data_IF_187136903401
#
_entry.id   IF_187136903401
#
_cell.length_a   1.000
_cell.length_b   1.000
_cell.length_c   1.000
_cell.angle_alpha   90.00
_cell.angle_beta   90.00
_cell.angle_gamma   90.00
#
_symmetry.space_group_name_H-M   'P 1'
#
loop_
_entity.id
_entity.type
_entity.pdbx_description
1 polymer ?
#
# COMPACT_ATOMS: atom_id res chain seq x y z
N UNK A 1 -39.31 32.66 -21.08
CA UNK A 1 -40.41 32.69 -19.84
C UNK A 1 -40.02 31.45 -18.83
N UNK A 2 -39.68 31.69 -17.48
CA UNK A 2 -39.75 32.64 -16.33
C UNK A 2 -38.93 32.35 -15.53
N UNK A 3 -38.38 33.38 -15.16
CA UNK A 3 -37.24 33.72 -14.19
C UNK A 3 -37.59 33.74 -12.68
N UNK A 4 -36.83 33.31 -11.96
CA UNK A 4 -37.02 33.77 -10.52
C UNK A 4 -35.79 33.12 -9.62
N UNK A 5 -35.02 33.98 -9.13
CA UNK A 5 -34.03 35.21 -8.00
C UNK A 5 -34.56 34.39 -6.86
N UNK A 6 -32.89 33.80 -5.97
CA UNK A 6 -32.80 34.71 -5.31
C UNK A 6 -33.54 34.77 -3.86
N UNK A 7 -33.02 34.42 -3.29
CA UNK A 7 -32.30 35.02 -1.33
C UNK A 7 -31.82 34.58 -0.85
N UNK A 8 -30.38 35.01 -0.23
CA UNK A 8 -29.51 35.34 0.77
C UNK A 8 -30.07 35.56 1.32
N UNK A 9 -30.17 34.92 3.19
CA UNK A 9 -29.80 35.36 3.88
C UNK A 9 -28.87 35.02 5.25
N UNK A 10 -27.98 36.52 5.18
CA UNK A 10 -26.89 36.68 5.98
C UNK A 10 -27.53 36.98 7.59
N UNK A 11 -26.94 36.79 8.40
CA UNK A 11 -27.16 36.75 10.05
C UNK A 11 -25.99 37.04 10.54
N UNK A 12 -25.92 38.65 10.52
CA UNK A 12 -25.27 39.19 11.63
C UNK A 12 -26.09 39.69 13.05
N UNK A 13 -25.51 39.54 14.04
CA UNK A 13 -26.64 40.15 15.29
C UNK A 13 -25.11 40.16 16.12
N UNK A 14 -25.42 41.70 16.63
CA UNK A 14 -24.01 42.40 17.95
C UNK A 14 -24.22 42.96 18.91
N UNK A 15 -23.64 42.31 19.98
CA UNK A 15 -23.01 43.37 20.59
C UNK A 15 -24.12 43.07 22.01
N UNK A 16 -22.75 43.03 23.46
CA UNK A 16 -23.02 43.55 24.37
C UNK A 16 -23.24 42.49 25.68
N UNK A 17 -22.52 42.18 26.95
CA UNK A 17 -21.05 43.26 27.61
C UNK A 17 -21.72 42.92 29.06
N UNK A 18 -20.88 42.97 29.52
CA UNK A 18 -20.87 43.46 31.12
C UNK A 18 -19.19 42.74 32.21
N UNK A 19 -18.53 43.56 32.35
CA UNK A 19 -17.37 43.02 33.77
C UNK A 19 -18.23 42.95 35.25
N UNK A 20 -17.99 42.58 36.59
CA UNK A 20 -16.62 43.39 36.82
C UNK A 20 -16.04 41.49 38.21
N UNK A 21 -15.10 42.17 38.60
CA UNK A 21 -14.78 41.77 40.03
C UNK A 21 -14.74 40.59 40.66
N UNK A 22 -14.20 39.79 41.62
CA UNK A 22 -12.85 39.93 42.19
C UNK A 22 -13.11 39.95 43.62
N UNK A 23 -11.55 39.31 44.27
CA UNK A 23 -10.97 39.08 45.69
C UNK A 23 -11.57 38.24 47.11
N UNK A 24 -10.44 37.18 46.37
CA UNK A 24 -9.62 36.64 47.83
C UNK A 24 -10.48 36.13 48.94
N UNK A 25 -10.06 35.00 49.38
CA UNK A 25 -9.91 35.13 50.71
C UNK A 25 -8.88 33.51 50.69
N UNK A 26 -7.86 33.45 51.92
CA UNK A 26 -7.06 32.86 52.00
C UNK A 26 -6.81 32.36 53.70
N UNK A 27 -6.07 31.12 53.91
CA UNK A 27 -5.79 30.10 55.31
C UNK A 27 -6.81 29.51 56.13
N UNK A 28 -6.38 28.24 56.36
CA UNK A 28 -5.81 27.86 58.02
C UNK A 28 -6.23 26.86 58.26
N UNK A 29 -5.49 25.42 58.28
CA UNK A 29 -4.61 24.67 59.23
C UNK A 29 -5.29 23.59 60.47
N UNK A 30 -4.77 22.77 60.01
CA UNK A 30 -4.17 21.65 61.04
C UNK A 30 -3.93 20.61 60.75
N UNK A 31 -2.74 19.65 60.53
CA UNK A 31 -1.76 18.91 61.37
C UNK A 31 -2.54 17.33 61.76
N UNK A 32 -1.99 16.55 61.49
CA UNK A 32 -0.83 15.62 62.30
C UNK A 32 -0.89 14.22 61.12
N UNK A 33 0.38 13.99 60.74
CA UNK A 33 1.26 12.83 61.88
C UNK A 33 2.68 11.99 61.02
N UNK A 34 3.54 12.34 61.58
CA UNK A 34 5.07 11.81 61.28
C UNK A 34 5.10 10.72 61.91
N UNK A 35 5.75 9.91 60.98
CA UNK A 35 6.49 8.06 61.38
C UNK A 35 7.80 8.16 60.51
N UNK A 36 9.10 8.48 61.28
CA UNK A 36 10.03 8.00 60.44
C UNK A 36 10.50 6.41 61.27
N UNK A 37 11.05 5.82 60.36
CA UNK A 37 11.75 4.63 60.93
C UNK A 37 13.09 4.31 59.55
N UNK A 38 14.51 4.54 59.84
CA UNK A 38 15.55 4.50 59.18
C UNK A 38 16.13 3.27 59.32
N UNK A 39 16.46 2.68 58.70
CA UNK A 39 17.79 1.65 59.01
C UNK A 39 18.71 0.98 57.54
N UNK A 40 19.64 1.63 57.62
CA UNK A 40 21.16 0.96 56.67
C UNK A 40 21.19 -0.07 56.31
N UNK A 41 22.12 -0.34 55.16
CA UNK A 41 23.11 -1.44 55.04
C UNK A 41 22.85 -2.24 53.57
N UNK A 42 24.11 -1.56 52.82
CA UNK A 42 24.41 -2.94 51.77
C UNK A 42 24.71 -2.47 50.43
N UNK A 43 25.61 -1.69 50.11
CA UNK A 43 26.49 -1.26 48.64
C UNK A 43 26.91 -2.74 48.24
N UNK A 44 26.12 -3.22 46.96
CA UNK A 44 26.89 -4.59 46.06
C UNK A 44 26.61 -4.37 45.13
N UNK A 45 27.86 -4.47 44.20
CA UNK A 45 27.84 -3.77 42.68
C UNK A 45 27.29 -4.75 41.90
N UNK A 46 26.44 -4.61 41.26
CA UNK A 46 25.62 -5.11 39.96
C UNK A 46 25.42 -4.49 38.93
N UNK A 47 26.45 -4.07 38.07
CA UNK A 47 26.31 -3.66 36.71
C UNK A 47 25.92 -4.29 35.74
N UNK A 48 24.16 -4.57 35.72
CA UNK A 48 23.45 -4.91 35.32
C UNK A 48 22.91 -3.98 33.95
N UNK A 49 23.77 -4.11 32.99
CA UNK A 49 23.17 -3.25 31.65
C UNK A 49 22.22 -3.99 31.13
N UNK A 50 20.99 -3.43 31.03
CA UNK A 50 19.71 -4.28 30.93
C UNK A 50 20.09 -3.54 29.53
N UNK A 51 20.28 -4.92 28.31
CA UNK A 51 19.91 -4.65 26.78
C UNK A 51 17.99 -4.84 26.92
N UNK A 52 18.05 -3.31 26.33
CA UNK A 52 16.67 -3.26 26.23
C UNK A 52 16.05 -4.21 25.18
N UNK A 53 14.93 -4.48 25.76
CA UNK A 53 14.12 -5.74 25.33
C UNK A 53 13.58 -5.19 23.76
N UNK A 54 14.66 -6.40 23.19
CA UNK A 54 14.06 -6.19 21.63
C UNK A 54 12.38 -6.12 21.73
N UNK A 55 11.23 -5.11 20.56
CA UNK A 55 9.92 -5.61 20.56
C UNK A 55 9.88 -6.91 19.92
N UNK A 56 8.82 -8.13 20.88
CA UNK A 56 8.54 -9.10 20.34
C UNK A 56 7.56 -8.88 19.29
N UNK A 57 7.94 -9.17 17.77
CA UNK A 57 7.78 -9.37 16.46
C UNK A 57 6.29 -10.28 16.35
N UNK A 58 5.27 -10.33 15.40
CA UNK A 58 4.05 -11.15 14.96
C UNK A 58 3.32 -10.87 16.27
N UNK A 59 2.53 -9.52 16.50
CA UNK A 59 1.66 -9.15 17.68
C UNK A 59 0.70 -8.51 16.47
N UNK A 60 0.51 -7.33 15.50
CA UNK A 60 0.09 -6.84 14.47
C UNK A 60 -0.93 -8.38 13.99
N UNK A 61 -2.50 -8.32 13.96
CA UNK A 61 -3.13 -9.27 12.95
C UNK A 61 -3.73 -8.21 11.70
N UNK A 62 -3.85 -8.94 10.84
CA UNK A 62 -4.59 -8.75 9.62
C UNK A 62 -5.23 -9.82 8.76
N UNK A 63 -5.44 -9.30 7.47
CA UNK A 63 -6.08 -10.37 6.81
C UNK A 63 -5.63 -9.68 5.03
N UNK A 64 -6.15 -11.09 4.65
CA UNK A 64 -6.00 -10.53 3.03
C UNK A 64 -6.63 -11.03 2.21
N UNK A 65 -7.11 -9.92 1.42
CA UNK A 65 -8.12 -10.13 0.47
C UNK A 65 -7.71 -9.66 -0.75
N UNK A 66 -8.68 -11.04 -1.87
CA UNK A 66 -7.66 -10.55 -3.55
C UNK A 66 -9.16 -10.20 -4.37
N UNK A 67 -8.59 -9.24 -5.13
CA UNK A 67 -10.30 -8.94 -5.96
C UNK A 67 -10.36 -9.99 -7.42
N UNK A 68 -8.71 -9.98 -7.92
CA UNK A 68 -8.52 -10.54 -8.89
C UNK A 68 -9.38 -11.93 -8.83
N UNK A 69 -9.31 -12.79 -7.67
CA UNK A 69 -9.52 -14.03 -7.52
C UNK A 69 -11.14 -13.98 -7.32
N UNK A 70 -11.45 -12.79 -6.65
CA UNK A 70 -12.76 -12.88 -6.34
C UNK A 70 -13.43 -11.95 -7.39
N UNK A 71 -13.24 -11.57 -8.39
CA UNK A 71 -14.06 -10.95 -9.22
C UNK A 71 -15.15 -10.23 -9.25
N UNK A 72 -16.37 -11.24 -8.95
CA UNK A 72 -17.62 -11.18 -9.08
C UNK A 72 -17.89 -10.60 -8.13
N UNK A 73 -17.43 -10.41 -6.74
CA UNK A 73 -17.59 -9.75 -5.76
C UNK A 73 -16.89 -8.19 -6.05
N UNK A 74 -15.71 -7.89 -6.61
CA UNK A 74 -15.47 -6.69 -7.05
C UNK A 74 -16.22 -5.57 -8.44
N UNK A 75 -16.87 -6.55 -8.90
CA UNK A 75 -17.97 -6.25 -9.98
C UNK A 75 -18.85 -5.84 -9.14
N UNK A 76 -19.60 -6.26 -8.13
CA UNK A 76 -21.11 -6.26 -7.86
C UNK A 76 -20.95 -5.10 -7.03
N UNK A 77 -19.56 -4.94 -6.13
CA UNK A 77 -19.38 -3.40 -5.22
C UNK A 77 -19.00 -2.10 -6.00
N UNK A 78 -18.43 -2.70 -7.28
CA UNK A 78 -17.76 -0.82 -8.09
C UNK A 78 -19.36 -0.88 -8.57
N UNK A 79 -19.91 -1.64 -8.99
CA UNK A 79 -21.63 -1.00 -9.11
C UNK A 79 -22.47 -0.76 -8.35
N UNK A 80 -21.98 -0.27 -7.01
CA UNK A 80 -22.97 -0.13 -6.00
C UNK A 80 -22.97 1.29 -5.66
N UNK A 81 -24.28 1.91 -5.11
CA UNK A 81 -23.89 3.59 -5.14
C UNK A 81 -22.87 4.11 -4.05
N UNK A 82 -22.67 3.37 -3.41
CA UNK A 82 -21.66 3.64 -2.15
C UNK A 82 -20.24 4.05 -2.83
N UNK A 83 -19.71 2.80 -3.66
CA UNK A 83 -18.19 2.39 -4.17
C UNK A 83 -18.27 3.52 -6.43
N UNK A 84 -19.42 3.46 -6.52
CA UNK A 84 -19.57 4.28 -8.19
C UNK A 84 -19.13 5.69 -7.91
N UNK A 85 -19.49 6.40 -7.18
CA UNK A 85 -18.79 7.69 -6.76
C UNK A 85 -17.20 7.87 -6.87
N UNK A 86 -16.65 6.36 -6.25
CA UNK A 86 -15.46 6.38 -5.90
C UNK A 86 -14.42 6.55 -7.41
N UNK A 87 -14.87 5.57 -7.91
CA UNK A 87 -14.34 5.39 -9.23
C UNK A 87 -14.56 6.50 -10.07
N UNK A 88 -15.60 7.61 -9.95
CA UNK A 88 -15.05 8.61 -10.65
C UNK A 88 -14.38 9.78 -9.99
N UNK A 89 -14.27 9.58 -8.68
CA UNK A 89 -13.25 10.34 -7.76
C UNK A 89 -11.61 9.97 -8.25
N UNK A 90 -11.19 8.83 -8.75
CA UNK A 90 -10.34 8.55 -8.64
C UNK A 90 -9.79 8.20 -10.03
N UNK A 91 -11.23 8.25 -11.42
CA UNK A 91 -11.32 7.75 -12.59
C UNK A 91 -10.39 6.71 -12.73
N UNK A 92 -11.22 5.61 -11.62
CA UNK A 92 -10.84 4.41 -12.09
C UNK A 92 -11.76 3.33 -12.63
N UNK A 93 -11.40 2.83 -13.91
CA UNK A 93 -12.54 1.85 -14.57
C UNK A 93 -11.88 1.06 -14.61
N UNK A 94 -12.90 -0.16 -14.02
CA UNK A 94 -12.27 -1.62 -14.36
C UNK A 94 -12.50 -3.00 -14.86
N UNK A 95 -13.50 -2.36 -15.66
CA UNK A 95 -14.85 -2.94 -16.78
C UNK A 95 -14.16 -4.25 -17.46
N UNK A 96 -12.53 -3.11 -17.84
CA UNK A 96 -12.00 -3.27 -19.34
C UNK A 96 -10.80 -4.21 -19.04
N UNK A 97 -11.06 -5.46 -17.86
CA UNK A 97 -10.16 -6.05 -17.20
C UNK A 97 -9.60 -7.15 -18.45
N UNK A 98 -8.41 -6.98 -18.85
CA UNK A 98 -7.75 -8.26 -20.35
C UNK A 98 -6.86 -9.47 -19.03
N UNK A 99 -7.03 -10.34 -19.25
CA UNK A 99 -6.23 -11.63 -18.62
C UNK A 99 -5.51 -12.19 -19.50
N UNK A 100 -4.10 -12.25 -19.43
CA UNK A 100 -3.47 -12.90 -20.35
C UNK A 100 -2.37 -14.20 -19.49
N UNK A 101 -2.72 -15.45 -20.37
CA UNK A 101 -1.31 -16.28 -19.59
C UNK A 101 -0.65 -17.09 -20.61
N UNK A 102 0.78 -16.79 -20.20
CA UNK A 102 1.31 -17.27 -21.03
C UNK A 102 2.78 -18.34 -20.82
N UNK A 103 3.03 -18.95 -22.11
CA UNK A 103 3.18 -20.39 -21.85
C UNK A 103 4.57 -20.82 -22.54
N UNK A 104 5.01 -21.22 -22.45
CA UNK A 104 6.51 -21.96 -23.27
C UNK A 104 5.87 -22.91 -23.96
N UNK A 105 6.34 -23.23 -25.93
CA UNK A 105 5.92 -24.27 -25.98
C UNK A 105 5.55 -25.93 -25.51
N UNK A 106 6.26 -26.40 -24.10
CA UNK A 106 5.53 -27.21 -22.98
C UNK A 106 4.61 -26.98 -22.23
N UNK A 107 4.03 -25.87 -22.41
CA UNK A 107 2.98 -25.68 -21.30
C UNK A 107 3.66 -25.35 -20.19
N UNK A 108 4.65 -24.79 -19.87
CA UNK A 108 5.57 -24.01 -18.76
C UNK A 108 4.96 -22.47 -18.39
N UNK A 109 4.59 -22.20 -17.43
CA UNK A 109 4.86 -20.79 -17.32
C UNK A 109 5.80 -20.19 -17.72
N UNK A 110 5.69 -18.54 -18.11
CA UNK A 110 6.82 -17.90 -18.15
C UNK A 110 6.66 -16.79 -17.44
N UNK A 111 7.39 -15.96 -16.71
CA UNK A 111 7.51 -15.27 -15.49
C UNK A 111 8.17 -13.99 -16.11
N UNK A 112 8.00 -12.91 -16.14
CA UNK A 112 8.90 -11.88 -16.40
C UNK A 112 8.29 -11.14 -17.67
N UNK A 113 7.72 -11.71 -19.04
CA UNK A 113 7.46 -11.44 -19.51
C UNK A 113 6.36 -10.16 -19.95
N UNK A 114 7.31 -9.76 -20.40
CA UNK A 114 6.27 -8.31 -20.98
C UNK A 114 4.95 -8.54 -21.90
N UNK A 115 3.68 -8.33 -21.45
CA UNK A 115 2.54 -8.19 -21.92
C UNK A 115 2.67 -6.56 -22.51
N UNK A 116 1.43 -6.07 -23.93
CA UNK A 116 1.20 -4.97 -23.72
C UNK A 116 0.08 -4.95 -24.24
N UNK A 117 -0.75 -3.92 -24.34
CA UNK A 117 -2.06 -4.06 -25.30
C UNK A 117 -2.06 -2.52 -25.76
N UNK A 118 -2.07 -2.60 -27.28
CA UNK A 118 -1.97 -1.16 -28.33
C UNK A 118 -3.21 -1.04 -28.81
N UNK A 119 -3.41 0.34 -29.34
CA UNK A 119 -4.24 0.38 -30.70
C UNK A 119 -3.79 0.70 -32.01
N UNK A 120 -4.25 0.08 -33.18
CA UNK A 120 -3.79 -0.24 -34.24
C UNK A 120 -2.77 1.20 -35.33
N UNK A 121 -2.74 2.10 -34.31
CA UNK A 121 -1.71 3.43 -34.43
C UNK A 121 -0.08 3.04 -33.59
N UNK A 122 -0.37 1.59 -33.19
CA UNK A 122 0.59 1.47 -32.04
C UNK A 122 0.89 2.50 -30.69
N UNK A 123 -0.32 2.89 -30.54
CA UNK A 123 0.16 3.33 -29.04
C UNK A 123 -0.09 2.48 -27.91
N UNK A 124 0.49 2.73 -27.11
CA UNK A 124 0.03 1.87 -25.93
C UNK A 124 -0.77 2.28 -24.72
N UNK A 125 -1.60 1.44 -24.83
CA UNK A 125 -2.85 1.43 -23.40
C UNK A 125 -2.30 1.11 -21.92
N UNK A 126 -1.84 -0.34 -22.12
CA UNK A 126 -1.44 -0.59 -21.13
C UNK A 126 -0.40 -1.58 -20.89
N UNK A 127 0.83 -1.42 -20.11
CA UNK A 127 1.72 -2.66 -20.14
C UNK A 127 2.09 -3.30 -19.00
N UNK A 128 1.85 -4.61 -18.27
CA UNK A 128 2.42 -5.54 -17.68
C UNK A 128 3.60 -6.69 -17.91
N UNK A 129 3.87 -7.23 -16.62
CA UNK A 129 4.35 -8.32 -16.92
C UNK A 129 4.04 -9.43 -16.14
N UNK A 130 4.67 -10.67 -16.82
CA UNK A 130 3.50 -12.19 -16.21
C UNK A 130 4.21 -12.31 -14.35
N UNK A 131 3.75 -12.76 -13.91
CA UNK A 131 3.73 -13.37 -12.41
C UNK A 131 4.00 -14.60 -12.71
N UNK A 132 4.66 -15.43 -11.36
CA UNK A 132 5.27 -16.56 -11.55
C UNK A 132 4.87 -17.65 -11.69
N UNK A 133 2.92 -17.64 -12.18
CA UNK A 133 2.33 -18.28 -12.66
C UNK A 133 2.26 -18.07 -14.12
N UNK A 134 3.13 -17.38 -14.63
CA UNK A 134 2.83 -16.91 -16.38
C UNK A 134 1.84 -15.67 -16.61
N UNK A 135 0.68 -15.41 -15.36
CA UNK A 135 -0.16 -14.66 -15.47
C UNK A 135 -0.05 -12.91 -15.58
N UNK A 136 -0.89 -12.30 -16.56
CA UNK A 136 -0.84 -10.93 -16.07
C UNK A 136 -2.37 -10.21 -16.26
N UNK A 137 -2.24 -9.03 -15.69
CA UNK A 137 -3.53 -8.35 -16.36
C UNK A 137 -3.26 -7.18 -16.94
N UNK A 138 -4.33 -6.49 -17.89
CA UNK A 138 -3.99 -5.34 -18.52
C UNK A 138 -5.42 -4.85 -18.50
N UNK A 139 -5.41 -3.42 -18.51
CA UNK A 139 -6.57 -2.21 -18.49
C UNK A 139 -6.37 -1.50 -19.36
N UNK A 140 -6.55 -1.71 -20.50
CA UNK A 140 -6.99 -0.44 -21.59
C UNK A 140 -8.15 0.12 -21.22
N UNK A 141 -7.49 1.63 -21.13
CA UNK A 141 -8.86 2.95 -20.46
C UNK A 141 -9.00 2.80 -19.62
N UNK A 142 -7.69 2.21 -18.81
CA UNK A 142 -8.24 2.26 -16.75
C UNK A 142 -8.81 3.40 -16.35
N UNK A 143 -8.36 4.60 -16.88
CA UNK A 143 -8.59 6.12 -16.58
C UNK A 143 -9.49 6.99 -18.01
N UNK A 144 -9.90 6.02 -18.65
CA UNK A 144 -11.03 6.72 -19.91
C UNK A 144 -12.33 6.10 -19.54
N UNK A 145 -13.16 6.82 -19.83
CA UNK A 145 -15.15 6.65 -19.74
C UNK A 145 -15.26 5.79 -21.34
N UNK A 146 -14.17 6.40 -21.94
CA UNK A 146 -14.62 5.31 -23.48
C UNK A 146 -15.06 4.38 -23.46
N UNK A 147 -15.66 4.00 -24.41
CA UNK A 147 -15.98 2.41 -24.44
C UNK A 147 -14.89 1.44 -25.28
N UNK A 148 -13.47 0.75 -25.24
CA UNK A 148 -13.15 0.21 -26.04
C UNK A 148 -13.46 -0.80 -26.56
N UNK A 149 -13.85 -1.20 -27.91
CA UNK A 149 -14.30 -2.43 -28.44
C UNK A 149 -13.12 -3.35 -28.70
N UNK A 150 -12.83 -4.68 -28.16
CA UNK A 150 -11.98 -5.80 -28.49
C UNK A 150 -11.20 -5.76 -29.69
N UNK A 151 -11.96 -5.49 -31.01
CA UNK A 151 -11.83 -5.50 -32.15
C UNK A 151 -10.38 -4.35 -32.65
N UNK A 152 -10.06 -3.39 -31.68
CA UNK A 152 -9.50 -2.20 -32.01
C UNK A 152 -8.31 -2.37 -30.62
N UNK A 153 -8.13 -3.56 -30.13
CA UNK A 153 -6.86 -3.77 -29.70
C UNK A 153 -6.44 -4.69 -29.79
N UNK A 154 -5.03 -4.87 -29.79
CA UNK A 154 -3.71 -5.80 -30.32
C UNK A 154 -3.12 -6.01 -29.16
N UNK A 155 -3.03 -7.37 -28.43
CA UNK A 155 -2.14 -8.01 -27.80
C UNK A 155 -0.56 -8.37 -28.59
N UNK A 156 0.72 -7.76 -27.64
CA UNK A 156 2.23 -8.17 -27.90
C UNK A 156 2.57 -8.84 -26.46
N UNK A 157 3.48 -9.85 -27.23
CA UNK A 157 4.13 -10.33 -25.94
C UNK A 157 5.59 -10.25 -26.60
N UNK A 158 6.39 -9.57 -25.31
CA UNK A 158 7.83 -8.80 -25.95
C UNK A 158 7.62 -8.69 -27.18
N UNK A 159 7.08 -7.43 -27.40
CA UNK A 159 7.15 -7.28 -28.65
C UNK A 159 6.48 -7.82 -30.17
N UNK A 160 6.21 -9.35 -29.66
CA UNK A 160 5.85 -9.82 -30.90
C UNK A 160 4.31 -10.08 -30.97
N UNK A 161 3.86 -9.33 -32.09
CA UNK A 161 1.46 -9.14 -32.00
C UNK A 161 1.29 -10.63 -32.20
N UNK A 162 0.10 -10.93 -30.98
CA UNK A 162 -0.51 -12.21 -31.18
C UNK A 162 -1.06 -12.10 -32.05
N UNK A 163 -1.44 -13.23 -32.94
CA UNK A 163 -2.04 -13.23 -34.28
C UNK A 163 -3.84 -13.90 -33.98
N UNK A 164 -4.14 -13.88 -32.39
CA UNK A 164 -5.51 -14.21 -31.90
C UNK A 164 -6.13 -12.74 -31.64
N UNK A 165 -7.12 -12.64 -31.77
CA UNK A 165 -7.88 -11.42 -31.30
C UNK A 165 -8.15 -11.33 -29.72
N UNK A 166 -8.37 -10.01 -29.30
CA UNK A 166 -7.90 -10.01 -27.75
C UNK A 166 -9.46 -10.46 -27.14
N UNK A 167 -9.22 -11.22 -26.22
CA UNK A 167 -10.63 -11.06 -25.09
C UNK A 167 -10.49 -10.50 -24.47
N UNK A 168 -11.75 -9.78 -23.90
CA UNK A 168 -11.71 -9.08 -22.09
C UNK A 168 -12.32 -10.33 -21.43
N UNK A 169 -11.64 -10.51 -20.23
CA UNK A 169 -12.03 -10.98 -19.23
C UNK A 169 -13.18 -12.05 -19.29
N UNK A 170 -14.38 -11.18 -19.33
CA UNK A 170 -15.64 -12.09 -19.47
C UNK A 170 -15.86 -12.72 -20.21
N UNK A 171 -14.91 -12.79 -21.76
CA UNK A 171 -15.20 -13.65 -22.89
C UNK A 171 -14.22 -14.94 -22.78
N UNK A 172 -12.84 -14.27 -22.10
CA UNK A 172 -12.13 -15.90 -21.29
C UNK A 172 -10.87 -15.24 -21.35
N UNK A 173 -9.51 -16.09 -21.02
CA UNK A 173 -8.20 -15.63 -21.03
C UNK A 173 -7.65 -15.73 -22.17
N UNK A 174 -6.79 -14.77 -22.16
CA UNK A 174 -6.02 -14.55 -23.74
C UNK A 174 -4.28 -15.81 -23.22
N UNK A 175 -4.85 -17.38 -23.80
CA UNK A 175 -3.87 -18.19 -23.62
C UNK A 175 -2.87 -17.77 -24.70
N UNK A 176 -0.98 -17.70 -24.52
CA UNK A 176 0.01 -17.05 -25.23
C UNK A 176 0.66 -18.28 -25.40
N UNK A 177 1.53 -18.97 -26.48
CA UNK A 177 2.24 -19.78 -26.38
C UNK A 177 3.99 -18.93 -26.92
N UNK A 178 4.76 -18.56 -25.87
CA UNK A 178 5.81 -18.15 -26.62
C UNK A 178 7.20 -18.64 -26.53
N UNK A 179 8.17 -18.61 -27.42
CA UNK A 179 8.88 -19.31 -27.91
C UNK A 179 10.34 -19.05 -27.65
N UNK A 180 9.94 -17.46 -27.52
CA UNK A 180 11.40 -16.59 -27.65
C UNK A 180 12.00 -16.91 -25.89
N UNK A 181 13.24 -16.31 -26.14
CA UNK A 181 14.26 -16.24 -24.81
C UNK A 181 13.53 -15.80 -23.30
N UNK A 182 13.32 -16.23 -22.77
CA UNK A 182 13.26 -15.42 -21.29
C UNK A 182 14.03 -15.86 -20.15
N UNK A 183 14.76 -14.75 -20.16
CA UNK A 183 15.80 -14.50 -18.71
C UNK A 183 15.49 -13.76 -18.01
N UNK A 184 15.01 -14.36 -17.08
CA UNK A 184 14.43 -14.55 -15.41
C UNK A 184 15.60 -14.79 -14.52
N UNK A 185 16.13 -13.54 -13.62
CA UNK A 185 17.30 -14.18 -12.79
C UNK A 185 16.68 -14.42 -11.45
N UNK A 186 18.00 -15.04 -10.28
CA UNK A 186 16.82 -15.42 -9.42
C UNK A 186 16.53 -14.29 -7.91
N UNK A 187 16.58 -13.27 -8.68
CA UNK A 187 16.43 -12.13 -7.69
C UNK A 187 14.85 -11.44 -7.25
N UNK A 188 14.82 -11.01 -6.16
CA UNK A 188 13.58 -11.15 -5.46
C UNK A 188 13.73 -9.61 -4.72
N UNK A 189 12.87 -8.72 -5.33
CA UNK A 189 12.76 -7.38 -4.70
C UNK A 189 11.75 -6.54 -4.05
N UNK A 190 12.31 -6.81 -2.49
CA UNK A 190 11.02 -5.75 -1.29
C UNK A 190 11.23 -4.79 -1.42
N UNK A 191 10.38 -4.09 -1.35
CA UNK A 191 10.46 -2.46 -0.93
C UNK A 191 9.05 -2.09 0.00
N UNK A 192 9.40 -1.28 1.44
CA UNK A 192 8.44 -1.13 2.53
C UNK A 192 7.97 0.32 1.95
N UNK A 193 7.37 0.32 1.94
CA UNK A 193 6.82 2.15 2.10
C UNK A 193 6.01 2.35 2.99
N UNK A 194 6.86 2.99 3.33
CA UNK A 194 5.78 3.14 5.18
C UNK A 194 5.32 4.84 5.40
N UNK A 195 4.02 5.28 6.02
CA UNK A 195 3.88 6.47 6.16
C UNK A 195 4.19 5.97 7.66
N UNK A 196 4.97 7.57 8.04
CA UNK A 196 5.45 7.84 9.15
C UNK A 196 5.03 9.56 9.97
N UNK A 197 3.52 9.45 9.49
CA UNK A 197 2.77 10.63 10.50
C UNK A 197 2.98 10.48 11.85
N UNK A 198 2.36 11.09 12.11
CA UNK A 198 2.24 11.13 13.94
C UNK A 198 0.99 10.18 14.08
N UNK A 199 0.14 10.20 13.16
CA UNK A 199 -1.11 9.08 13.71
C UNK A 199 -1.00 7.77 13.44
N UNK A 200 -0.16 7.63 12.57
CA UNK A 200 1.00 5.87 12.99
C UNK A 200 1.52 5.46 14.15
N UNK A 201 1.43 6.21 15.14
CA UNK A 201 2.49 6.27 16.19
C UNK A 201 2.14 5.35 17.03
N UNK A 202 1.43 5.19 17.00
CA UNK A 202 1.17 3.55 18.26
C UNK A 202 1.07 2.20 17.35
N UNK A 203 0.87 2.31 16.51
CA UNK A 203 1.47 1.30 15.30
C UNK A 203 2.56 0.91 14.74
N UNK A 204 3.35 2.10 14.52
CA UNK A 204 4.78 2.11 13.67
C UNK A 204 5.76 0.90 14.52
N UNK A 205 6.04 1.18 15.88
CA UNK A 205 6.87 0.50 16.57
C UNK A 205 6.67 -0.88 16.21
N UNK A 206 5.58 -1.84 16.46
CA UNK A 206 4.96 -2.60 15.77
C UNK A 206 5.21 -3.19 14.84
N UNK A 207 4.83 -2.10 13.81
CA UNK A 207 5.40 -2.68 12.41
C UNK A 207 6.46 -2.54 12.24
N UNK A 208 7.47 -1.79 12.46
CA UNK A 208 8.85 -2.23 12.47
C UNK A 208 9.19 -3.23 12.72
N UNK A 209 8.89 -4.31 13.94
CA UNK A 209 9.66 -5.07 14.91
C UNK A 209 8.60 -6.30 13.12
N UNK A 210 7.67 -6.27 13.29
CA UNK A 210 7.02 -7.20 12.14
C UNK A 210 8.26 -7.03 10.79
N UNK A 211 8.30 -6.00 10.03
CA UNK A 211 9.13 -6.06 9.16
C UNK A 211 10.57 -6.32 9.06
N UNK A 212 11.14 -6.69 10.25
CA UNK A 212 12.03 -6.68 10.78
C UNK A 212 12.39 -8.35 10.38
N UNK A 213 10.99 -8.89 10.86
CA UNK A 213 11.12 -10.10 11.25
C UNK A 213 11.11 -11.14 9.79
N UNK A 214 10.10 -10.23 9.41
CA UNK A 214 9.87 -10.78 7.77
C UNK A 214 10.71 -10.94 7.18
N UNK A 215 11.48 -9.58 7.02
CA UNK A 215 12.87 -9.28 6.09
C UNK A 215 13.89 -10.67 6.75
N UNK A 216 13.93 -10.76 7.72
CA UNK A 216 14.92 -12.05 8.35
C UNK A 216 14.65 -13.13 7.77
N UNK A 217 13.61 -13.78 7.93
CA UNK A 217 12.74 -14.80 7.41
C UNK A 217 12.46 -15.08 6.48
N UNK A 218 12.30 -14.19 5.53
CA UNK A 218 12.47 -14.40 4.20
C UNK A 218 13.90 -14.51 3.52
N UNK A 219 15.16 -13.93 3.91
CA UNK A 219 16.35 -14.07 3.82
C UNK A 219 16.55 -15.67 3.97
N UNK A 220 16.37 -16.24 5.05
CA UNK A 220 16.58 -17.06 5.42
C UNK A 220 15.74 -18.52 5.25
N UNK A 221 14.61 -18.25 4.52
CA UNK A 221 13.59 -19.22 3.99
C UNK A 221 13.84 -20.00 2.97
N UNK A 222 14.56 -19.40 1.73
CA UNK A 222 14.83 -19.71 0.80
C UNK A 222 16.25 -19.55 -0.11
N UNK A 223 17.37 -19.97 0.19
CA UNK A 223 18.81 -19.72 -0.27
C UNK A 223 18.66 -20.12 -1.58
N UNK A 224 17.78 -20.64 -2.42
CA UNK A 224 17.83 -20.06 -4.06
C UNK A 224 17.64 -18.67 -4.79
N UNK A 225 17.09 -17.85 -3.98
CA UNK A 225 16.52 -16.31 -4.07
C UNK A 225 17.76 -15.28 -3.76
N UNK A 226 17.94 -14.35 -4.58
CA UNK A 226 18.29 -13.11 -3.96
C UNK A 226 17.38 -12.21 -3.75
N UNK A 227 17.26 -12.20 -2.44
CA UNK A 227 16.57 -11.16 -1.76
C UNK A 227 17.08 -9.81 -1.89
N UNK A 228 16.70 -9.29 -2.00
CA UNK A 228 17.21 -7.88 -2.09
C UNK A 228 16.09 -6.45 -1.53
N UNK A 229 16.10 -5.90 -0.44
CA UNK A 229 15.36 -5.13 0.14
C UNK A 229 15.84 -3.41 0.35
N UNK A 230 14.14 -2.87 -0.03
CA UNK A 230 14.69 -1.05 0.09
C UNK A 230 13.00 -0.23 1.06
N UNK A 231 13.59 0.74 1.68
CA UNK A 231 12.39 1.34 2.21
C UNK A 231 12.08 2.99 1.74
N UNK A 232 11.08 2.95 1.78
CA UNK A 232 10.97 4.61 2.00
C UNK A 232 9.56 5.01 2.85
N UNK A 233 10.15 5.57 3.57
CA UNK A 233 9.49 6.11 4.58
C UNK A 233 9.16 7.93 4.42
N UNK A 234 7.65 8.21 4.25
CA UNK A 234 7.01 9.52 4.14
C UNK A 234 6.43 10.18 5.25
N UNK A 235 6.16 11.23 5.19
CA UNK A 235 4.99 11.96 5.90
C UNK A 235 4.65 13.27 5.27
N UNK A 236 4.06 14.16 5.37
CA UNK A 236 3.61 15.03 4.68
C UNK A 236 4.16 16.42 4.22
N UNK A 237 3.81 17.20 3.26
CA UNK A 237 4.23 18.26 2.93
C UNK A 237 4.52 19.27 4.00
N UNK A 238 5.74 19.63 4.03
CA UNK A 238 5.88 20.98 5.18
C UNK A 238 6.62 20.53 6.38
N UNK A 239 6.36 19.10 6.84
CA UNK A 239 7.23 18.55 7.32
C UNK A 239 8.81 18.08 7.51
N UNK A 240 9.43 18.11 8.17
CA UNK A 240 11.09 17.97 8.43
C UNK A 240 11.47 17.20 7.04
N UNK A 241 10.70 16.00 6.67
CA UNK A 241 11.04 15.17 5.17
C UNK A 241 9.31 14.91 4.69
N UNK A 242 9.25 14.74 3.29
CA UNK A 242 8.09 15.00 2.77
C UNK A 242 8.80 13.21 2.19
N UNK A 243 9.96 12.41 1.71
CA UNK A 243 10.28 10.96 1.79
C UNK A 243 11.48 10.84 2.32
N UNK A 244 12.01 9.76 2.86
CA UNK A 244 13.21 9.34 3.27
C UNK A 244 13.66 7.66 2.94
N UNK A 245 14.18 7.62 1.57
CA UNK A 245 14.51 6.02 1.61
C UNK A 245 16.13 5.19 1.39
N UNK A 246 15.98 4.07 1.52
CA UNK A 246 17.18 3.37 1.44
C UNK A 246 16.88 2.40 -0.02
N UNK A 247 18.46 2.15 -0.73
CA UNK A 247 18.44 1.67 -2.36
C UNK A 247 18.04 0.44 -1.92
N UNK A 248 18.23 -0.39 -3.03
CA UNK A 248 17.87 -1.92 -2.80
C UNK A 248 19.43 -2.41 -2.42
N UNK A 249 19.31 -3.44 -1.41
CA UNK A 249 20.39 -4.00 -0.66
C UNK A 249 20.62 -5.27 -0.73
N UNK A 250 21.08 -6.74 -0.50
CA UNK A 250 20.96 -7.95 -0.22
C UNK A 250 21.65 -7.97 1.50
N UNK A 251 22.36 -6.59 1.81
CA UNK A 251 22.53 -6.77 3.12
C UNK A 251 21.24 -6.27 3.99
N UNK A 252 20.59 -7.14 4.02
CA UNK A 252 19.34 -7.02 5.01
C UNK A 252 19.62 -6.02 6.67
N UNK A 253 20.40 -5.99 7.13
CA UNK A 253 21.30 -5.09 8.25
C UNK A 253 21.49 -3.71 8.14
N UNK A 254 21.61 -3.36 6.78
CA UNK A 254 21.50 -1.91 6.52
C UNK A 254 20.39 -1.16 6.24
N UNK A 255 19.51 -2.20 5.66
CA UNK A 255 17.93 -2.05 5.69
C UNK A 255 17.53 -1.38 7.02
N UNK A 256 17.32 -3.17 8.06
CA UNK A 256 16.89 -2.77 9.34
C UNK A 256 17.60 -1.68 10.34
N UNK A 257 18.45 -1.07 9.66
CA UNK A 257 19.38 -0.07 10.50
C UNK A 257 18.67 1.15 10.02
N UNK A 258 18.36 1.37 9.00
CA UNK A 258 17.37 2.72 8.19
C UNK A 258 16.23 2.45 9.02
N UNK A 259 15.40 1.09 9.02
CA UNK A 259 13.97 1.37 9.57
C UNK A 259 13.63 1.17 11.12
N UNK A 260 14.89 1.35 11.73
CA UNK A 260 15.07 1.57 13.13
C UNK A 260 15.70 2.99 13.35
N UNK A 261 15.97 3.68 12.93
CA UNK A 261 15.82 5.10 12.96
C UNK A 261 14.82 6.04 12.63
N UNK A 262 14.01 5.40 11.69
CA UNK A 262 12.25 6.16 11.62
C UNK A 262 11.60 6.06 12.99
N UNK A 263 10.89 7.73 12.85
CA UNK A 263 9.73 7.41 13.92
C UNK A 263 8.99 8.40 13.49
N UNK A 264 7.53 7.91 13.77
CA UNK A 264 6.21 8.79 13.52
C UNK A 264 6.66 10.24 13.66
N UNK A 265 6.30 11.11 13.18
CA UNK A 265 6.06 12.54 13.74
C UNK A 265 5.74 13.13 12.25
N UNK A 266 5.30 14.83 12.49
CA UNK A 266 4.66 15.71 11.90
C UNK A 266 3.51 14.86 11.44
N UNK A 267 2.32 15.42 9.80
CA UNK A 267 1.50 15.53 9.55
C UNK A 267 0.54 16.39 9.96
N UNK A 268 -1.20 16.55 10.26
CA UNK A 268 -1.66 17.21 10.56
C UNK A 268 -2.91 17.24 9.61
N UNK A 269 -3.02 17.68 8.82
CA UNK A 269 -4.52 17.03 7.97
C UNK A 269 -4.36 15.80 7.21
N UNK A 270 -5.77 15.22 7.33
CA UNK A 270 -5.90 14.51 6.84
C UNK A 270 -6.59 14.49 5.27
N UNK A 271 -5.92 14.63 4.18
CA UNK A 271 -4.85 13.52 3.45
C UNK A 271 -3.51 13.84 4.17
N UNK A 272 -2.62 12.78 3.50
CA UNK A 272 -1.15 12.47 3.40
C UNK A 272 -0.09 12.46 1.78
N UNK A 273 1.08 12.99 1.86
CA UNK A 273 1.57 12.60 0.53
C UNK A 273 2.38 11.30 0.39
N UNK A 274 1.12 10.21 0.23
CA UNK A 274 1.41 9.00 -0.80
C UNK A 274 1.63 9.00 -1.85
N UNK A 275 1.58 9.98 -2.72
CA UNK A 275 1.59 10.28 -4.36
C UNK A 275 3.55 10.40 -4.39
N UNK A 276 3.80 11.52 -3.05
CA UNK A 276 5.40 11.44 -3.45
C UNK A 276 6.07 10.09 -3.04
N UNK A 277 5.62 9.40 -1.91
CA UNK A 277 6.41 8.44 -1.68
C UNK A 277 6.48 7.19 -2.84
N UNK A 278 5.24 6.85 -3.47
CA UNK A 278 4.97 5.84 -4.75
C UNK A 278 5.64 6.53 -5.78
N UNK A 279 6.58 7.94 -6.11
CA UNK A 279 7.02 8.58 -7.14
C UNK A 279 8.74 8.01 -6.93
N UNK A 280 9.06 8.12 -5.46
CA UNK A 280 9.97 7.58 -5.08
C UNK A 280 10.46 6.22 -5.39
N UNK A 281 9.35 5.57 -4.67
CA UNK A 281 9.46 3.99 -4.58
C UNK A 281 9.95 3.40 -5.79
N UNK A 282 8.94 3.86 -6.98
CA UNK A 282 8.64 3.89 -8.62
C UNK A 282 9.23 4.35 -9.29
N UNK A 283 10.09 5.43 -9.28
CA UNK A 283 10.76 5.52 -10.36
C UNK A 283 12.35 6.37 -10.07
N UNK A 284 12.32 6.17 -8.35
CA UNK A 284 13.77 6.62 -7.91
C UNK A 284 14.92 5.04 -7.56
N UNK A 285 14.03 4.44 -7.08
CA UNK A 285 14.45 3.18 -6.94
C UNK A 285 14.85 1.96 -7.94
N UNK A 286 16.06 1.79 -8.24
CA UNK A 286 16.31 1.09 -9.42
C UNK A 286 16.07 -0.34 -9.37
N UNK A 287 14.77 -0.74 -9.40
CA UNK A 287 14.12 -2.18 -9.85
C UNK A 287 14.74 -3.01 -11.14
N UNK A 288 15.15 -3.76 -10.56
CA UNK A 288 15.99 -4.78 -11.63
C UNK A 288 15.09 -5.32 -13.04
N UNK A 289 15.27 -4.94 -14.01
CA UNK A 289 14.34 -5.45 -15.04
C UNK A 289 13.71 -7.21 -15.63
N UNK A 290 15.15 -7.95 -14.97
CA UNK A 290 14.94 -9.40 -15.04
C UNK A 290 14.98 -9.72 -13.71
N UNK A 291 14.42 -8.91 -12.64
CA UNK A 291 13.91 -9.65 -11.22
C UNK A 291 12.66 -10.81 -11.85
N UNK A 292 12.65 -12.07 -10.66
CA UNK A 292 11.92 -12.94 -10.39
C UNK A 292 10.43 -12.21 -10.48
N UNK A 293 10.88 -11.19 -8.93
CA UNK A 293 9.58 -10.69 -8.53
C UNK A 293 9.71 -9.62 -7.75
N UNK A 294 8.89 -8.45 -8.15
CA UNK A 294 9.28 -7.09 -7.06
C UNK A 294 7.80 -6.77 -6.84
N UNK A 295 7.78 -6.71 -5.20
CA UNK A 295 7.00 -6.46 -4.59
C UNK A 295 7.03 -4.99 -3.85
N UNK A 296 6.12 -4.30 -3.90
CA UNK A 296 5.97 -3.13 -2.91
C UNK A 296 4.73 -3.11 -1.98
N UNK A 297 4.98 -3.07 -0.63
CA UNK A 297 3.99 -3.20 0.84
C UNK A 297 4.16 -1.54 0.51
N UNK A 298 2.84 -1.07 0.59
CA UNK A 298 1.98 0.30 0.76
C UNK A 298 1.45 -0.21 2.16
N UNK A 299 2.37 0.58 3.14
CA UNK A 299 1.86 0.71 4.80
C UNK A 299 1.58 1.94 5.09
N UNK A 300 -0.20 2.56 5.66
CA UNK A 300 -0.49 3.42 5.41
C UNK A 300 -1.84 3.40 6.54
N UNK A 301 -2.29 4.59 7.02
CA UNK A 301 -3.71 5.59 7.85
C UNK A 301 -4.13 6.37 7.10
N UNK A 302 -4.16 6.87 5.89
CA UNK A 302 -4.50 7.95 4.86
C UNK A 302 -4.27 7.92 3.65
N UNK A 303 -5.24 8.35 2.76
CA UNK A 303 -5.42 8.76 1.69
C UNK A 303 -4.22 9.77 1.51
N UNK A 304 -4.04 9.84 -0.09
CA UNK A 304 -3.33 10.45 -1.06
C UNK A 304 -4.29 12.39 -1.09
N UNK A 305 -3.78 13.57 -0.52
CA UNK A 305 -4.16 14.26 -1.34
C UNK A 305 -4.93 14.20 -2.88
N UNK A 306 -5.93 15.48 -3.44
CA UNK A 306 -6.99 14.88 -4.14
C UNK A 306 -6.98 15.82 -5.26
N UNK A 307 -6.03 16.67 -5.17
CA UNK A 307 -5.77 18.32 -6.21
C UNK A 307 -5.53 16.83 -7.63
N UNK A 308 -5.91 17.70 -8.67
CA UNK A 308 -5.76 16.92 -10.00
C UNK A 308 -4.32 16.53 -10.72
N UNK A 309 -3.58 17.05 -10.18
CA UNK A 309 -2.40 16.93 -10.24
C UNK A 309 -1.27 15.52 -9.50
N UNK A 310 -1.82 15.30 -8.07
CA UNK A 310 -1.47 14.69 -7.17
C UNK A 310 -2.70 13.22 -7.93
N UNK A 311 -4.04 13.06 -8.07
CA UNK A 311 -4.67 11.84 -9.18
C UNK A 311 -3.70 11.63 -10.15
N UNK A 312 -3.23 12.45 -11.03
CA UNK A 312 -2.68 12.19 -12.21
C UNK A 312 -1.13 11.40 -11.61
N UNK A 313 -0.39 11.72 -10.62
CA UNK A 313 0.79 11.78 -10.10
C UNK A 313 0.64 10.05 -10.00
N UNK A 314 -0.69 9.58 -8.80
CA UNK A 314 -1.21 8.38 -8.24
C UNK A 314 -1.43 7.21 -9.83
N UNK A 315 -2.05 7.81 -10.52
CA UNK A 315 -2.11 7.12 -11.86
C UNK A 315 -1.18 6.34 -12.54
N UNK A 316 -0.04 7.80 -12.89
CA UNK A 316 1.31 7.33 -13.08
C UNK A 316 1.78 6.57 -12.75
N UNK A 317 1.96 6.40 -11.55
CA UNK A 317 2.69 5.81 -10.59
C UNK A 317 2.13 4.12 -10.36
N UNK A 318 1.24 4.00 -10.32
CA UNK A 318 0.07 2.42 -10.52
C UNK A 318 0.51 1.92 -12.34
N UNK A 319 0.81 2.91 -13.19
CA UNK A 319 1.40 2.18 -14.59
C UNK A 319 2.26 1.86 -14.65
N UNK A 320 3.60 2.71 -13.88
CA UNK A 320 4.33 2.09 -13.89
C UNK A 320 4.95 1.31 -13.03
N UNK A 321 4.52 0.96 -12.08
CA UNK A 321 4.52 -0.25 -11.17
C UNK A 321 4.23 -1.63 -12.05
N UNK A 322 2.75 -1.09 -12.80
CA UNK A 322 2.03 -2.46 -13.84
C UNK A 322 3.38 -2.75 -14.56
N UNK A 323 3.70 -1.78 -15.34
CA UNK A 323 4.80 -2.06 -16.60
C UNK A 323 6.27 -2.61 -15.73
N UNK A 324 6.10 -2.00 -14.98
CA UNK A 324 7.99 -2.88 -14.54
C UNK A 324 7.33 -3.93 -13.68
N UNK A 325 5.92 -4.40 -13.77
CA UNK A 325 6.11 -5.82 -12.98
C UNK A 325 6.05 -5.90 -11.19
N UNK A 326 5.72 -4.54 -10.89
CA UNK A 326 5.85 -4.53 -9.33
C UNK A 326 4.52 -4.69 -8.70
N UNK A 327 4.30 -5.43 -8.07
CA UNK A 327 3.30 -5.89 -7.28
C UNK A 327 2.90 -4.89 -6.39
N UNK A 328 2.09 -4.14 -6.33
CA UNK A 328 1.64 -3.18 -5.20
C UNK A 328 0.90 -4.11 -4.31
N UNK A 329 1.02 -3.91 -2.88
CA UNK A 329 0.33 -4.89 -1.86
C UNK A 329 -0.15 -3.04 -0.72
N UNK A 330 -1.31 -2.52 -0.71
CA UNK A 330 -1.55 -2.24 0.40
C UNK A 330 -1.54 -3.07 1.36
N UNK A 331 -0.95 -2.16 2.92
CA UNK A 331 -1.18 -2.95 3.96
C UNK A 331 -2.05 -1.67 5.27
N UNK A 332 -3.62 -1.51 4.98
CA UNK A 332 -4.12 -0.80 5.21
C UNK A 332 -3.94 -0.52 7.16
N UNK A 333 -3.87 0.31 7.62
CA UNK A 333 -3.90 0.29 9.50
C UNK A 333 -5.14 0.92 9.45
N UNK A 334 -4.98 1.70 10.91
CA UNK A 334 -6.37 2.32 11.47
C UNK A 334 -6.58 3.57 10.41
N UNK A 335 -7.31 4.36 10.94
CA UNK A 335 -7.77 5.78 10.47
C UNK A 335 -8.21 5.48 8.61
N UNK A 336 -8.38 5.25 8.00
CA UNK A 336 -8.44 4.69 6.69
C UNK A 336 -10.24 5.19 6.61
N UNK A 337 -10.52 5.40 5.33
CA UNK A 337 -12.08 5.06 5.34
C UNK A 337 -12.58 4.30 3.94
N UNK A 338 -13.45 4.30 3.44
CA UNK A 338 -14.03 3.98 2.49
C UNK A 338 -13.61 4.18 1.02
N UNK A 339 -13.48 5.09 1.14
CA UNK A 339 -12.60 5.75 -0.50
C UNK A 339 -10.85 5.31 -0.61
N UNK A 340 -10.68 5.05 0.76
CA UNK A 340 -8.52 4.39 1.15
C UNK A 340 -8.74 3.45 0.50
N UNK A 341 -9.89 2.73 1.20
CA UNK A 341 -10.11 1.13 1.22
C UNK A 341 -10.30 1.39 -0.55
N UNK A 342 -11.22 1.65 -1.15
CA UNK A 342 -11.27 1.18 -2.51
C UNK A 342 -9.94 1.80 -3.41
N UNK A 343 -9.46 2.95 -3.28
CA UNK A 343 -8.40 3.24 -3.80
C UNK A 343 -6.93 2.26 -3.78
N UNK A 344 -6.69 1.58 -2.60
CA UNK A 344 -5.91 0.50 -2.29
C UNK A 344 -6.01 -0.88 -3.03
N UNK A 345 -7.45 -1.01 -2.96
CA UNK A 345 -7.86 -2.24 -3.92
C UNK A 345 -7.76 -2.23 -5.36
N UNK A 346 -7.81 -1.04 -5.89
CA UNK A 346 -7.49 -0.48 -7.17
C UNK A 346 -5.74 -0.65 -7.36
N UNK A 347 -4.59 -0.04 -6.46
CA UNK A 347 -3.68 -0.40 -7.02
C UNK A 347 -3.22 -1.78 -6.52
N UNK A 348 -3.79 -2.54 -5.80
CA UNK A 348 -3.90 -4.28 -5.97
C UNK A 348 -3.98 -4.95 -7.09
N UNK A 349 -5.18 -4.67 -7.81
CA UNK A 349 -5.55 -5.43 -9.28
C UNK A 349 -5.34 -4.78 -9.90
N UNK A 350 -4.46 -3.40 -10.42
CA UNK A 350 -3.56 -2.86 -11.07
C UNK A 350 -2.46 -3.68 -11.76
N UNK A 351 -2.14 -3.87 -10.63
CA UNK A 351 -0.67 -4.50 -10.59
C UNK A 351 -0.72 -6.02 -10.35
N UNK A 352 -1.42 -6.83 -10.06
CA UNK A 352 -1.74 -8.18 -10.25
C UNK A 352 -1.14 -8.41 -8.62
N UNK A 353 -1.65 -8.03 -7.68
CA UNK A 353 -1.28 -7.69 -6.24
C UNK A 353 -2.19 -8.49 -5.91
N UNK A 354 -2.13 -7.92 -4.47
CA UNK A 354 -3.65 -7.99 -3.09
C UNK A 354 -3.84 -7.18 -2.34
N UNK A 355 -4.69 -6.95 -1.62
CA UNK A 355 -5.33 -5.79 -0.68
C UNK A 355 -4.75 -6.86 0.77
N UNK A 356 -4.20 -5.89 1.63
CA UNK A 356 -3.65 -6.52 2.85
C UNK A 356 -4.70 -5.40 3.86
N UNK A 357 -4.86 -5.71 4.97
CA UNK A 357 -5.73 -4.69 6.37
C UNK A 357 -5.79 -5.05 7.48
N UNK A 358 -4.67 -4.17 8.15
CA UNK A 358 -4.85 -4.85 9.83
C UNK A 358 -6.07 -4.56 10.44
N UNK A 359 -6.21 -5.31 11.37
CA UNK A 359 -7.48 -5.99 12.22
C UNK A 359 -7.22 -5.72 13.66
N UNK A 360 -8.19 -5.31 14.24
CA UNK A 360 -9.29 -4.91 15.56
C UNK A 360 -8.43 -6.03 17.04
N UNK A 361 -8.36 -7.47 15.97
CA UNK A 361 -8.33 -8.92 16.73
C UNK A 361 -6.86 -8.84 18.13
N UNK A 362 -5.99 -8.16 17.30
CA UNK A 362 -4.75 -7.77 18.45
C UNK A 362 -4.80 -6.67 19.26
N UNK A 363 -5.72 -6.01 19.24
CA UNK A 363 -5.81 -4.92 20.24
C UNK A 363 -5.01 -3.95 19.85
N UNK A 364 -3.98 -3.85 18.67
CA UNK A 364 -2.61 -2.54 19.08
C UNK A 364 -3.38 -1.62 17.49
N UNK A 365 -2.92 -0.67 18.08
CA UNK A 365 -3.96 0.79 17.20
C UNK A 365 -4.89 0.91 17.54
N UNK A 366 -5.35 2.25 16.95
CA UNK A 366 -6.81 2.28 17.17
C UNK A 366 -8.03 1.57 16.26
N UNK A 367 -8.96 1.95 16.49
CA UNK A 367 -10.25 1.20 15.59
C UNK A 367 -9.75 1.06 14.21
N UNK A 368 -9.70 0.13 13.47
CA UNK A 368 -9.65 -0.05 11.81
C UNK A 368 -10.88 -0.18 11.42
N UNK A 369 -11.03 0.14 10.11
CA UNK A 369 -11.88 0.06 9.40
C UNK A 369 -12.27 -1.52 8.97
N UNK A 370 -13.68 -1.83 9.18
CA UNK A 370 -14.58 -3.22 8.67
C UNK A 370 -14.54 -3.13 7.57
N UNK A 371 -13.45 -3.94 7.06
CA UNK A 371 -12.95 -4.23 5.21
C UNK A 371 -14.46 -4.42 4.64
N UNK A 372 -14.94 -3.50 3.10
CA UNK A 372 -15.87 -4.31 2.18
C UNK A 372 -15.39 -5.53 1.42
N UNK A 373 -14.94 -6.35 2.34
CA UNK A 373 -15.01 -7.55 1.31
C UNK A 373 -15.76 -8.85 1.93
N UNK A 374 -15.53 -10.40 1.53
CA UNK A 374 -16.03 -11.16 1.61
C UNK A 374 -15.82 -11.95 2.80
N UNK A 375 -15.86 -13.46 2.92
CA UNK A 375 -15.18 -14.22 4.42
C UNK A 375 -13.83 -13.58 4.53
N UNK A 376 -12.83 -13.75 5.38
CA UNK A 376 -11.81 -13.65 5.10
C UNK A 376 -10.97 -14.38 6.46
N UNK A 377 -9.52 -15.02 6.87
CA UNK A 377 -8.68 -15.51 7.43
C UNK A 377 -8.39 -14.52 8.15
N UNK A 378 -8.05 -14.23 9.61
CA UNK A 378 -6.53 -13.69 10.11
C UNK A 378 -5.61 -14.22 10.33
N UNK A 379 -4.92 -13.35 10.68
CA UNK A 379 -3.27 -14.07 10.74
C UNK A 379 -2.31 -13.05 11.73
N UNK A 380 -1.72 -13.20 12.01
CA UNK A 380 -0.26 -12.40 12.09
C UNK A 380 0.21 -11.44 10.95
N UNK A 381 0.42 -10.46 11.33
CA UNK A 381 0.75 -9.36 9.70
C UNK A 381 1.93 -10.06 9.57
N UNK A 382 3.00 -10.34 10.41
CA UNK A 382 4.27 -10.96 9.89
C UNK A 382 4.15 -12.20 8.96
N UNK A 383 3.33 -13.20 9.12
CA UNK A 383 3.27 -14.29 9.25
C UNK A 383 2.52 -14.44 7.41
N UNK A 384 1.45 -13.34 7.30
CA UNK A 384 0.80 -13.25 6.17
C UNK A 384 1.76 -12.32 5.52
N UNK A 385 2.90 -11.81 5.63
CA UNK A 385 3.39 -11.21 4.47
C UNK A 385 4.56 -12.01 4.25
N UNK A 386 5.54 -12.49 5.22
CA UNK A 386 6.07 -14.01 4.77
C UNK A 386 4.99 -14.68 3.98
N UNK A 387 4.08 -15.15 4.03
CA UNK A 387 3.76 -15.96 3.13
C UNK A 387 3.27 -15.67 1.58
N UNK A 388 2.82 -14.13 1.15
CA UNK A 388 2.25 -13.38 0.33
C UNK A 388 4.13 -13.62 -0.59
N UNK A 389 5.35 -12.99 0.07
CA UNK A 389 6.36 -12.87 -0.67
C UNK A 389 6.71 -14.25 -1.17
N UNK A 390 6.23 -15.35 -0.82
CA UNK A 390 6.55 -17.18 -1.22
C UNK A 390 5.50 -17.04 -2.20
N UNK A 391 4.17 -16.59 -1.85
CA UNK A 391 3.08 -16.90 -2.78
C UNK A 391 3.27 -16.33 -4.37
N UNK A 392 4.37 -15.21 -4.45
CA UNK A 392 4.84 -14.58 -5.64
C UNK A 392 6.21 -14.61 -5.71
N UNK A 393 7.15 -15.56 -5.01
CA UNK A 393 8.28 -15.46 -5.92
C UNK A 393 8.85 -16.92 -5.68
N UNK A 394 8.02 -17.71 -5.40
CA UNK A 394 8.39 -19.45 -5.62
C UNK A 394 7.61 -19.40 -6.63
#
# INVERSE_FOLDING_TARGET
MKKSALLFLLFILVLMGCETEGVTGDVTTDDSTFESDSSEGGIDSGNGETEGEQGEAGRITAAEWNDLENWDFWQNLTNSEEFSSMAELWGFYSQRRISVKVNDQFGIPLNNVKVEIRNENADSFWISRTDNSGTAELWPGIYEEENLESSDLELYVNDVLSKKPVLYFSEGVNEIVYTGNNNVSKRVELSFIVDATGSMADELEFLKDDLKDVIARVKNGNSALNIFTSTVFYRDEGDDYVTRHSAFTEDINSTLQFINQQRADGGGDFPEAVHSAMNVALNDLQWSGNAKTRIAFLLLDAPPHKELQVIGQIRNSVKIASEKGIKLIPVTASGINKETEFLMRYFSIATNGTYVFITDDSGIGNPHLEASVGEYEVELLNDLMVRLIRKYSE
#
